data_IF_889361505070
#
_entry.id   IF_889361505070
#
_cell.length_a   1.000
_cell.length_b   1.000
_cell.length_c   1.000
_cell.angle_alpha   90.00
_cell.angle_beta   90.00
_cell.angle_gamma   90.00
#
_symmetry.space_group_name_H-M   'P 1'
#
loop_
_entity.id
_entity.type
_entity.pdbx_description
1 polymer ?
#
# COMPACT_ATOMS: atom_id res chain seq x y z
N UNK A 1 18.09 14.69 7.99
CA UNK A 1 19.30 13.47 7.80
C UNK A 1 19.04 13.15 6.16
N UNK A 2 18.27 12.65 5.68
CA UNK A 2 18.29 12.54 4.62
C UNK A 2 17.89 13.45 3.43
N UNK A 3 16.86 13.94 3.67
CA UNK A 3 16.51 16.22 2.55
C UNK A 3 18.33 17.02 2.97
N UNK A 4 19.09 16.73 3.78
CA UNK A 4 20.30 17.12 4.03
C UNK A 4 21.31 16.41 3.12
N UNK A 5 21.51 15.31 3.04
CA UNK A 5 22.54 14.97 2.11
C UNK A 5 21.91 14.98 0.85
N UNK A 6 20.92 15.43 0.56
CA UNK A 6 20.62 15.72 -1.18
C UNK A 6 20.48 17.15 -1.20
N UNK A 7 20.66 18.07 -0.27
CA UNK A 7 20.94 19.28 -0.57
C UNK A 7 19.34 19.84 -0.56
N UNK A 8 18.08 19.68 0.13
CA UNK A 8 16.86 19.81 -0.13
C UNK A 8 16.82 21.06 1.75
N UNK A 9 16.52 22.08 0.67
CA UNK A 9 15.84 22.70 2.10
C UNK A 9 14.85 21.90 2.85
N UNK A 10 15.04 22.10 4.22
CA UNK A 10 13.99 21.05 5.33
C UNK A 10 13.04 22.63 5.57
N UNK A 11 11.97 22.43 4.74
CA UNK A 11 10.35 23.79 5.09
C UNK A 11 9.56 22.92 6.31
N UNK A 12 9.45 21.84 6.52
CA UNK A 12 8.49 20.94 6.71
C UNK A 12 8.26 20.63 8.22
N UNK A 13 7.60 21.11 8.88
CA UNK A 13 7.61 20.40 10.70
C UNK A 13 7.64 18.63 10.13
N UNK A 14 7.63 18.06 11.40
CA UNK A 14 7.92 16.97 11.49
C UNK A 14 6.67 16.24 11.24
N UNK A 15 5.85 15.28 10.80
CA UNK A 15 4.92 14.63 10.77
C UNK A 15 4.27 14.02 12.61
N UNK A 16 3.33 14.69 13.08
CA UNK A 16 3.17 13.72 14.16
C UNK A 16 2.19 12.68 13.75
N UNK A 17 2.19 11.63 14.77
CA UNK A 17 0.79 10.28 14.49
C UNK A 17 -0.17 11.01 14.92
N UNK A 18 -1.34 10.92 13.97
CA UNK A 18 -2.60 11.28 14.54
C UNK A 18 -3.73 9.90 14.85
N UNK A 19 -4.00 9.76 16.59
CA UNK A 19 -4.87 8.83 16.54
C UNK A 19 -5.88 8.56 15.51
N UNK A 20 -6.64 9.72 15.11
CA UNK A 20 -7.77 9.96 14.17
C UNK A 20 -7.47 9.23 12.62
N UNK A 21 -6.03 9.14 12.18
CA UNK A 21 -5.75 8.62 11.32
C UNK A 21 -6.54 6.94 10.75
N UNK A 22 -6.61 7.46 9.28
CA UNK A 22 -7.77 6.00 9.10
C UNK A 22 -7.34 5.17 9.08
N UNK A 23 -5.86 4.62 8.74
CA UNK A 23 -5.14 3.35 8.99
C UNK A 23 -4.78 3.12 10.19
N UNK A 24 -4.77 4.14 10.86
CA UNK A 24 -4.68 3.71 12.56
C UNK A 24 -5.84 3.08 12.61
N UNK A 25 -7.37 3.57 12.79
CA UNK A 25 -8.45 3.13 13.09
C UNK A 25 -8.42 1.81 12.50
N UNK A 26 -8.10 1.62 11.78
CA UNK A 26 -8.82 0.33 10.02
C UNK A 26 -7.70 -0.78 11.63
N UNK A 27 -6.67 -0.57 11.57
CA UNK A 27 -5.56 -1.71 12.23
C UNK A 27 -5.93 -2.01 13.83
N UNK A 28 -6.32 -0.68 14.11
CA UNK A 28 -7.46 -1.17 15.68
C UNK A 28 -8.32 -1.84 15.92
N UNK A 29 -9.42 -1.63 14.74
CA UNK A 29 -10.48 -2.30 14.11
C UNK A 29 -10.50 -4.21 13.97
N UNK A 30 -9.25 -4.32 13.68
CA UNK A 30 -9.27 -5.81 13.20
C UNK A 30 -9.42 -6.67 14.44
N UNK A 31 -10.32 -7.60 14.17
CA UNK A 31 -10.86 -8.39 15.47
C UNK A 31 -10.83 -10.03 14.96
N UNK A 32 -11.28 -10.88 15.77
CA UNK A 32 -11.60 -12.07 15.45
C UNK A 32 -12.34 -12.56 14.64
N UNK A 33 -13.41 -11.39 14.43
CA UNK A 33 -14.31 -12.01 13.43
C UNK A 33 -14.11 -11.53 11.98
N UNK A 34 -13.08 -10.75 11.59
CA UNK A 34 -12.36 -9.97 11.04
C UNK A 34 -11.75 -9.28 10.28
N UNK A 35 -11.27 -8.30 9.60
CA UNK A 35 -9.93 -7.18 9.42
C UNK A 35 -11.36 -6.14 8.85
N UNK A 36 -12.18 -5.80 8.97
CA UNK A 36 -13.37 -5.05 9.19
C UNK A 36 -14.68 -5.16 9.26
N UNK A 37 -15.40 -4.70 9.97
CA UNK A 37 -17.18 -4.90 10.00
C UNK A 37 -17.86 -4.41 8.67
N UNK A 38 -18.86 -5.21 7.82
CA UNK A 38 -19.11 -5.13 6.85
C UNK A 38 -19.91 -3.61 6.37
N UNK A 39 -20.19 -2.58 7.26
CA UNK A 39 -20.62 -1.56 7.30
C UNK A 39 -19.39 -0.42 7.65
N UNK A 40 -18.84 -0.68 7.73
CA UNK A 40 -16.97 -0.08 8.59
C UNK A 40 -17.25 1.52 8.41
N UNK A 41 -17.13 2.70 8.54
CA UNK A 41 -17.46 3.92 8.03
C UNK A 41 -15.54 4.15 7.65
N UNK A 42 -15.15 3.26 8.43
CA UNK A 42 -13.33 3.52 8.98
C UNK A 42 -12.50 3.33 7.31
N UNK A 43 -13.56 1.41 7.12
CA UNK A 43 -13.22 1.60 5.79
C UNK A 43 -13.02 2.61 4.73
N UNK A 44 -14.60 3.32 4.24
CA UNK A 44 -14.70 4.10 3.56
C UNK A 44 -14.14 5.42 3.46
N UNK A 45 -13.74 5.84 4.52
CA UNK A 45 -12.75 6.69 4.65
C UNK A 45 -11.05 6.16 4.75
N UNK A 46 -10.41 5.41 4.94
CA UNK A 46 -9.03 4.46 4.43
C UNK A 46 -9.42 4.68 2.99
N UNK A 47 -10.22 4.05 2.18
CA UNK A 47 -10.30 4.03 0.52
C UNK A 47 -9.87 5.49 0.02
N UNK A 48 -10.88 6.67 0.66
CA UNK A 48 -11.14 8.25 0.14
C UNK A 48 -9.58 8.49 0.76
N UNK A 49 -8.83 8.63 1.70
CA UNK A 49 -7.56 8.65 1.85
C UNK A 49 -6.41 8.26 0.88
N UNK A 50 -6.71 6.83 1.24
CA UNK A 50 -5.80 6.24 0.17
C UNK A 50 -5.78 6.63 -1.43
N UNK A 51 -6.60 7.06 -2.15
CA UNK A 51 -7.00 7.67 -3.36
C UNK A 51 -6.73 9.43 -3.45
N UNK A 52 -6.70 10.27 -2.10
CA UNK A 52 -6.46 11.51 -1.96
C UNK A 52 -5.54 12.14 -1.68
N UNK A 53 -5.06 11.42 -0.80
CA UNK A 53 -3.65 11.76 0.36
C UNK A 53 -2.54 12.36 -0.82
N UNK A 54 -1.40 12.78 -0.68
CA UNK A 54 0.12 12.88 -1.58
C UNK A 54 0.59 11.83 -0.67
N UNK A 55 1.36 11.12 -1.92
CA UNK A 55 2.53 10.60 -1.47
C UNK A 55 3.85 10.91 -1.03
N UNK A 56 4.17 10.68 0.16
CA UNK A 56 5.49 11.65 0.73
C UNK A 56 6.29 10.62 0.79
N UNK A 57 6.96 9.65 0.35
CA UNK A 57 8.23 8.48 0.14
C UNK A 57 7.62 7.67 -0.58
N UNK A 58 8.16 6.53 -1.58
CA UNK A 58 7.92 5.63 -1.90
C UNK A 58 9.49 5.06 -2.47
N UNK A 59 9.12 3.10 -2.06
CA UNK A 59 10.44 2.44 -2.07
C UNK A 59 9.84 1.06 -2.44
N UNK A 60 10.76 0.44 -2.83
CA UNK A 60 10.72 -1.05 -3.39
C UNK A 60 10.23 -1.88 -1.97
N UNK A 61 10.04 -3.19 -2.08
CA UNK A 61 8.98 -3.83 -0.96
C UNK A 61 10.39 -4.79 -0.76
N UNK A 62 10.36 -5.18 0.59
CA UNK A 62 11.49 -5.91 1.50
C UNK A 62 11.83 -7.34 0.60
N UNK A 63 11.04 -7.96 -0.14
CA UNK A 63 11.43 -9.12 -1.00
C UNK A 63 12.12 -8.60 -2.43
N UNK A 64 11.97 -7.45 -3.00
CA UNK A 64 12.27 -6.96 -4.36
C UNK A 64 13.70 -6.50 -3.47
N UNK A 65 14.01 -5.85 -2.62
CA UNK A 65 14.94 -5.04 -1.84
C UNK A 65 15.87 -6.30 -1.91
N UNK A 66 15.43 -7.66 -1.20
CA UNK A 66 16.50 -8.55 -0.90
C UNK A 66 17.04 -9.29 -2.29
N UNK A 67 16.07 -9.33 -3.04
CA UNK A 67 16.06 -9.56 -4.69
C UNK A 67 17.57 -9.29 -5.13
N UNK A 68 17.52 -7.90 -4.86
CA UNK A 68 18.33 -6.68 -5.49
C UNK A 68 19.86 -7.04 -4.44
N UNK A 69 19.95 -7.86 -3.77
CA UNK A 69 20.93 -7.35 -2.80
C UNK A 69 21.22 -6.01 -1.88
N UNK A 70 20.08 -5.69 -1.47
CA UNK A 70 20.31 -3.92 -1.28
C UNK A 70 19.16 -3.87 0.43
N UNK A 71 19.36 -5.75 0.55
CA UNK A 71 18.49 -5.69 2.39
C UNK A 71 19.93 -5.70 3.10
N UNK A 72 20.26 -4.77 3.84
CA UNK A 72 20.96 -5.11 5.16
C UNK A 72 19.97 -5.67 6.07
N UNK A 73 19.57 -6.70 6.17
CA UNK A 73 19.03 -7.54 7.18
C UNK A 73 19.79 -7.21 8.58
N UNK A 74 20.62 -6.48 8.86
CA UNK A 74 21.18 -6.71 10.12
C UNK A 74 20.38 -4.73 10.80
N UNK A 75 19.81 -4.37 9.74
CA UNK A 75 19.00 -3.03 10.51
C UNK A 75 17.17 -3.59 10.56
N UNK A 76 17.44 -3.32 12.27
CA UNK A 76 16.08 -3.56 12.84
C UNK A 76 15.32 -2.37 12.66
N UNK A 77 14.10 -2.36 12.50
CA UNK A 77 12.97 -1.45 12.59
C UNK A 77 13.27 0.35 12.12
N UNK A 78 12.86 -0.02 10.57
CA UNK A 78 12.44 1.00 10.20
C UNK A 78 11.11 1.14 10.27
N UNK A 79 10.54 2.53 10.67
CA UNK A 79 9.16 3.36 10.95
C UNK A 79 7.91 2.87 10.54
N UNK A 80 7.22 2.07 10.94
CA UNK A 80 6.17 1.16 9.82
C UNK A 80 5.45 3.14 9.99
N UNK A 81 5.39 3.90 9.91
CA UNK A 81 4.69 5.16 9.68
C UNK A 81 3.50 5.12 8.44
N UNK A 82 2.38 4.06 8.78
CA UNK A 82 1.09 3.73 7.63
C UNK A 82 1.55 2.93 6.68
N UNK A 83 2.63 2.32 6.41
CA UNK A 83 3.31 1.55 5.11
C UNK A 83 2.46 1.22 4.22
N UNK A 84 2.62 2.07 3.00
CA UNK A 84 1.35 2.18 2.13
C UNK A 84 1.68 0.86 1.10
N UNK A 85 -0.06 0.41 0.81
CA UNK A 85 -0.30 -0.20 -0.09
C UNK A 85 0.55 -0.92 -0.82
N UNK A 86 1.13 -2.20 -1.05
CA UNK A 86 1.56 -1.96 -2.66
C UNK A 86 1.43 -1.47 -4.01
N UNK A 87 1.68 -0.86 -4.49
CA UNK A 87 0.89 -0.32 -6.16
C UNK A 87 1.25 -1.35 -6.94
N UNK A 88 0.79 -1.86 -7.90
CA UNK A 88 0.20 -2.39 -8.81
C UNK A 88 0.23 -1.68 -9.99
N UNK A 89 0.78 -1.55 -10.91
CA UNK A 89 0.50 -0.81 -12.06
C UNK A 89 0.12 -1.50 -12.87
N UNK A 90 -1.06 -0.67 -13.63
CA UNK A 90 -2.01 -1.47 -14.67
C UNK A 90 -1.14 -2.53 -16.03
N UNK A 91 -1.22 -3.61 -16.16
CA UNK A 91 -0.68 -4.26 -17.23
C UNK A 91 -1.33 -4.39 -18.87
N UNK A 92 -2.80 -4.04 -18.34
CA UNK A 92 -3.73 -4.58 -19.51
C UNK A 92 -4.87 -3.44 -19.22
N UNK A 93 -5.55 -3.32 -20.62
CA UNK A 93 -6.80 -2.81 -20.59
C UNK A 93 -7.60 -3.60 -20.37
N UNK A 94 -9.06 -2.86 -19.97
CA UNK A 94 -10.06 -3.40 -19.11
C UNK A 94 -10.58 -4.89 -20.04
N UNK A 95 -11.13 -4.21 -21.21
CA UNK A 95 -12.13 -5.00 -22.10
C UNK A 95 -10.94 -6.24 -22.87
N UNK A 96 -9.65 -6.31 -22.58
CA UNK A 96 -8.86 -7.81 -23.56
C UNK A 96 -8.49 -8.63 -21.97
N UNK A 97 -9.40 -9.71 -22.54
CA UNK A 97 -9.35 -11.10 -22.06
C UNK A 97 -7.82 -11.73 -22.44
N UNK A 98 -7.36 -12.65 -20.75
CA UNK A 98 -6.20 -13.60 -21.13
C UNK A 98 -5.67 -14.31 -22.68
N UNK A 99 -5.35 -14.51 -23.22
CA UNK A 99 -5.38 -15.15 -24.11
C UNK A 99 -5.50 -16.14 -23.91
N UNK A 100 -6.05 -17.76 -24.83
CA UNK A 100 -6.12 -18.51 -24.18
C UNK A 100 -4.63 -19.81 -24.17
N UNK A 101 -3.36 -19.29 -24.72
CA UNK A 101 -1.91 -19.38 -24.94
C UNK A 101 -1.19 -19.36 -23.57
N UNK A 102 -1.69 -18.59 -23.15
CA UNK A 102 -0.99 -18.35 -21.63
C UNK A 102 -1.71 -19.44 -20.65
N UNK A 103 -0.65 -19.61 -19.27
CA UNK A 103 -1.05 -20.48 -18.53
C UNK A 103 -1.52 -19.67 -17.39
N UNK A 104 -2.12 -20.05 -16.37
CA UNK A 104 -3.08 -19.72 -15.22
C UNK A 104 -2.12 -18.54 -14.33
N UNK A 105 -0.99 -18.74 -14.21
CA UNK A 105 0.39 -18.59 -13.67
C UNK A 105 0.76 -16.84 -14.25
N UNK A 106 -0.06 -16.41 -15.06
CA UNK A 106 0.58 -15.39 -16.07
C UNK A 106 -0.75 -14.41 -15.81
N UNK A 107 -0.20 -13.58 -14.88
CA UNK A 107 -1.52 -12.12 -13.76
C UNK A 107 -0.91 -10.96 -14.70
N UNK A 108 -1.84 -11.12 -15.86
CA UNK A 108 -2.15 -9.62 -16.53
C UNK A 108 -3.27 -8.28 -16.12
N UNK A 109 -4.28 -9.22 -14.96
CA UNK A 109 -5.50 -7.88 -14.52
C UNK A 109 -5.05 -7.91 -13.41
N UNK A 110 -3.69 -8.31 -12.83
CA UNK A 110 -3.66 -7.68 -11.55
C UNK A 110 -4.23 -6.88 -10.72
N UNK A 111 -3.79 -5.23 -11.19
CA UNK A 111 -4.81 -4.31 -10.73
C UNK A 111 -6.04 -4.27 -10.55
N UNK A 112 -7.14 -4.74 -11.23
CA UNK A 112 -8.11 -4.63 -11.48
C UNK A 112 -8.77 -5.83 -10.54
N UNK A 113 -8.04 -6.64 -10.90
CA UNK A 113 -8.42 -8.44 -9.60
C UNK A 113 -8.80 -8.01 -8.31
N UNK A 114 -7.46 -7.35 -8.10
CA UNK A 114 -6.94 -7.17 -6.68
C UNK A 114 -8.57 -5.96 -6.26
N UNK A 115 -8.52 -5.01 -7.09
CA UNK A 115 -9.92 -3.89 -6.14
C UNK A 115 -11.00 -4.66 -6.34
N UNK A 116 -11.24 -5.21 -7.56
CA UNK A 116 -12.51 -6.09 -7.28
C UNK A 116 -12.75 -7.28 -6.62
N UNK A 117 -11.69 -7.66 -5.93
CA UNK A 117 -11.48 -8.87 -5.17
C UNK A 117 -11.84 -8.28 -4.04
N UNK A 118 -11.64 -6.97 -3.12
CA UNK A 118 -12.00 -6.04 -1.96
C UNK A 118 -13.44 -5.89 -2.16
N UNK A 119 -13.62 -5.49 -3.26
CA UNK A 119 -15.43 -5.27 -3.50
C UNK A 119 -15.99 -6.31 -3.30
N UNK A 120 -15.54 -7.60 -3.86
CA UNK A 120 -16.61 -8.93 -3.60
C UNK A 120 -16.57 -9.43 -2.24
N UNK A 121 -15.14 -9.25 -1.63
CA UNK A 121 -15.56 -9.98 -0.08
C UNK A 121 -16.59 -9.03 0.87
N UNK A 122 -16.47 -7.48 0.87
CA UNK A 122 -17.19 -6.65 1.40
C UNK A 122 -18.89 -6.98 1.21
#
# INVERSE_FOLDING_TARGET
LYREELNLTSPAAPLPLRPEASWLQFHLGISRDGLYPRSSPTVTRLLRDMREFPTISADYSQDEKALLGACDCSQGEFPYWGTAHPLLPPRQKREEETPEDFFYFVDFQRHNAEIAAFHLDR
#
